data_IF_737586216094
#
_entry.id   IF_737586216094
#
_cell.length_a   1.000
_cell.length_b   1.000
_cell.length_c   1.000
_cell.angle_alpha   90.00
_cell.angle_beta   90.00
_cell.angle_gamma   90.00
#
_symmetry.space_group_name_H-M   'P 1'
#
loop_
_entity.id
_entity.type
_entity.pdbx_description
1 polymer ?
#
# COMPACT_ATOMS: atom_id res chain seq x y z
N UNK A 1 -52.12 23.49 -38.72
CA UNK A 1 -50.98 23.91 -38.28
C UNK A 1 -50.98 23.93 -37.24
N UNK A 2 -52.10 23.75 -36.27
CA UNK A 2 -51.37 23.95 -34.70
C UNK A 2 -51.15 22.25 -34.32
N UNK A 3 -51.35 21.13 -34.67
CA UNK A 3 -51.06 19.58 -34.39
C UNK A 3 -49.43 19.28 -34.53
N UNK A 4 -49.11 20.19 -35.83
CA UNK A 4 -47.11 20.17 -35.58
C UNK A 4 -46.79 20.98 -34.87
N UNK A 5 -47.11 21.88 -34.30
CA UNK A 5 -46.56 22.94 -33.21
C UNK A 5 -46.07 21.50 -32.01
N UNK A 6 -47.72 20.93 -31.63
CA UNK A 6 -48.08 20.36 -30.20
C UNK A 6 -46.54 19.39 -30.33
N UNK A 7 -47.02 18.04 -31.55
CA UNK A 7 -45.77 17.18 -31.01
C UNK A 7 -44.17 18.06 -31.05
N UNK A 8 -44.18 18.56 -31.99
CA UNK A 8 -42.82 19.62 -31.65
C UNK A 8 -42.05 19.76 -30.15
N UNK A 9 -43.36 20.61 -29.32
CA UNK A 9 -43.24 20.78 -27.89
C UNK A 9 -42.94 19.48 -27.19
N UNK A 10 -43.43 18.21 -27.50
CA UNK A 10 -44.01 17.03 -27.13
C UNK A 10 -42.46 16.09 -27.05
N UNK A 11 -41.72 16.42 -28.23
CA UNK A 11 -40.43 15.83 -28.66
C UNK A 11 -39.03 16.90 -27.85
N UNK A 12 -39.46 17.71 -27.74
CA UNK A 12 -38.66 18.99 -26.66
C UNK A 12 -38.46 18.06 -24.93
N UNK A 13 -39.66 18.04 -24.54
CA UNK A 13 -39.99 17.81 -23.10
C UNK A 13 -39.46 16.55 -23.16
N UNK A 14 -39.74 15.33 -23.58
CA UNK A 14 -39.14 14.07 -23.73
C UNK A 14 -37.74 13.98 -23.87
N UNK A 15 -36.96 14.83 -24.93
CA UNK A 15 -35.63 14.60 -24.89
C UNK A 15 -34.98 15.35 -23.57
N UNK A 16 -35.76 16.57 -23.50
CA UNK A 16 -34.57 16.74 -21.55
C UNK A 16 -34.75 16.13 -20.89
N UNK A 17 -35.78 15.40 -20.38
CA UNK A 17 -35.72 14.27 -19.40
C UNK A 17 -35.56 13.31 -19.30
N UNK A 18 -35.23 12.81 -20.77
CA UNK A 18 -34.10 11.72 -21.10
C UNK A 18 -32.66 12.39 -20.64
N UNK A 19 -32.70 13.72 -21.08
CA UNK A 19 -31.44 14.14 -20.52
C UNK A 19 -30.61 14.55 -19.36
N UNK A 20 -31.79 14.72 -18.50
CA UNK A 20 -31.34 14.44 -17.18
C UNK A 20 -31.02 13.64 -16.41
N UNK A 21 -32.08 12.78 -16.83
CA UNK A 21 -31.63 10.91 -16.39
C UNK A 21 -30.67 10.56 -16.59
N UNK A 22 -30.12 10.61 -18.14
CA UNK A 22 -28.80 10.09 -18.07
C UNK A 22 -27.60 11.42 -17.57
N UNK A 23 -27.75 12.28 -16.96
CA UNK A 23 -27.02 13.15 -16.33
C UNK A 23 -26.51 12.45 -14.99
N UNK A 24 -28.26 12.47 -14.26
CA UNK A 24 -27.92 11.54 -12.90
C UNK A 24 -27.71 10.48 -12.61
N UNK A 25 -27.61 9.52 -13.57
CA UNK A 25 -26.77 8.25 -13.98
C UNK A 25 -25.39 8.47 -13.47
N UNK A 26 -24.97 9.61 -14.55
CA UNK A 26 -23.35 10.13 -14.56
C UNK A 26 -22.78 10.12 -13.33
N UNK A 27 -23.34 10.93 -12.67
CA UNK A 27 -23.31 12.00 -11.17
C UNK A 27 -23.00 11.09 -10.08
N UNK A 28 -23.83 10.49 -10.03
CA UNK A 28 -24.29 8.82 -8.90
C UNK A 28 -23.36 8.04 -8.54
N UNK A 29 -22.05 7.87 -9.49
CA UNK A 29 -21.25 6.69 -9.90
C UNK A 29 -19.82 6.99 -8.55
N UNK A 30 -20.08 6.28 -7.39
CA UNK A 30 -19.02 6.34 -6.22
C UNK A 30 -17.89 5.68 -6.54
N UNK A 31 -17.25 6.77 -7.24
CA UNK A 31 -15.46 6.59 -8.04
C UNK A 31 -15.05 6.06 -6.74
N UNK A 32 -15.03 4.15 -6.70
CA UNK A 32 -14.13 3.72 -5.89
C UNK A 32 -12.30 3.77 -6.17
N UNK A 33 -12.31 5.34 -4.87
CA UNK A 33 -11.21 5.12 -4.59
C UNK A 33 -10.91 3.74 -4.55
N UNK A 34 -9.87 2.77 -5.59
CA UNK A 34 -8.86 1.85 -5.08
C UNK A 34 -8.17 2.36 -4.05
N UNK A 35 -8.39 1.40 -2.91
CA UNK A 35 -7.29 1.66 -1.49
C UNK A 35 -6.09 2.22 -1.83
N UNK A 36 -5.69 3.08 -1.23
CA UNK A 36 -4.32 4.02 -1.94
C UNK A 36 -3.12 3.34 -1.95
N UNK A 37 -2.22 3.00 -2.61
CA UNK A 37 -1.47 1.85 -2.77
C UNK A 37 -0.75 2.55 -1.21
N UNK A 38 -0.17 1.09 -0.23
CA UNK A 38 0.23 1.16 0.97
C UNK A 38 1.76 1.68 0.72
N UNK A 39 1.87 3.17 1.57
CA UNK A 39 2.95 3.90 1.42
C UNK A 39 4.19 2.84 1.09
N UNK A 40 5.06 3.05 -0.08
CA UNK A 40 6.13 1.98 0.08
C UNK A 40 7.42 3.02 -0.34
N UNK A 41 8.39 3.10 0.80
CA UNK A 41 9.43 3.55 0.96
C UNK A 41 10.56 2.88 0.28
N UNK A 42 11.73 3.35 0.05
CA UNK A 42 12.81 2.61 0.51
C UNK A 42 13.30 2.82 1.20
N UNK A 43 14.20 2.08 1.65
CA UNK A 43 15.63 1.80 2.45
C UNK A 43 16.02 3.22 2.20
N UNK A 44 17.30 3.96 3.75
CA UNK A 44 18.00 4.71 3.46
C UNK A 44 19.34 4.08 4.55
N UNK A 45 20.41 3.81 3.57
CA UNK A 45 21.76 3.69 4.07
C UNK A 45 22.59 4.76 4.63
N UNK A 46 23.37 5.09 5.75
CA UNK A 46 23.38 3.49 6.63
C UNK A 46 22.32 3.24 7.64
N UNK A 47 21.37 2.05 7.72
CA UNK A 47 20.91 1.88 9.10
C UNK A 47 21.33 0.41 9.64
N UNK A 48 22.85 -0.07 9.46
CA UNK A 48 23.15 -1.13 9.90
C UNK A 48 23.32 -1.21 11.37
N UNK A 49 22.78 -0.20 12.05
CA UNK A 49 22.31 -0.56 13.65
C UNK A 49 21.53 -0.01 14.24
N UNK A 50 20.98 -0.51 15.43
CA UNK A 50 19.24 -0.12 16.15
C UNK A 50 19.31 1.43 16.23
N UNK A 51 20.22 2.72 16.45
CA UNK A 51 20.04 3.93 16.47
C UNK A 51 20.09 4.34 15.22
N UNK A 52 20.38 3.83 14.30
CA UNK A 52 20.52 4.09 12.71
C UNK A 52 19.11 3.74 11.95
N UNK A 53 17.52 2.98 13.08
CA UNK A 53 16.72 2.19 12.09
C UNK A 53 16.14 3.32 11.35
N UNK A 54 15.73 2.43 10.38
CA UNK A 54 14.88 3.58 8.97
C UNK A 54 13.15 3.87 9.78
N UNK A 55 12.75 4.57 9.95
CA UNK A 55 11.36 4.56 10.12
C UNK A 55 10.17 3.53 9.07
N UNK A 56 9.39 3.22 9.88
CA UNK A 56 8.55 2.63 8.80
C UNK A 56 6.85 3.05 9.43
N UNK A 57 6.22 3.75 8.27
CA UNK A 57 4.95 3.74 8.92
C UNK A 57 4.29 2.57 9.03
N UNK A 58 3.09 2.77 9.56
CA UNK A 58 2.02 1.81 10.16
C UNK A 58 0.68 1.76 9.72
N UNK A 59 -0.04 1.43 8.48
CA UNK A 59 0.64 -0.17 8.05
C UNK A 59 1.05 0.61 6.65
N UNK A 60 2.31 0.30 6.07
CA UNK A 60 3.47 0.76 4.97
C UNK A 60 4.26 -0.78 4.61
N UNK A 61 5.38 -0.62 3.57
CA UNK A 61 5.86 -1.32 3.05
C UNK A 61 7.45 -0.72 2.91
N UNK A 62 8.23 -1.03 2.86
CA UNK A 62 9.73 -0.95 2.61
C UNK A 62 10.75 -1.39 1.69
N UNK A 63 11.00 -1.19 0.71
CA UNK A 63 11.60 -2.16 -0.41
C UNK A 63 13.66 -1.80 -0.27
N UNK A 64 14.25 -2.29 0.14
CA UNK A 64 15.47 -2.46 0.43
C UNK A 64 16.32 -3.68 -0.57
N UNK A 65 17.79 -3.48 -0.65
CA UNK A 65 18.50 -4.35 -0.82
C UNK A 65 19.64 -5.32 -0.10
N UNK A 66 19.70 -6.08 0.84
CA UNK A 66 20.63 -6.89 1.68
C UNK A 66 21.39 -7.28 0.63
N UNK A 67 22.96 -7.15 1.06
CA UNK A 67 24.58 -7.95 0.46
C UNK A 67 24.81 -8.70 1.44
N UNK A 68 25.28 -9.48 1.07
CA UNK A 68 26.48 -10.47 2.08
C UNK A 68 27.81 -10.53 1.45
N UNK A 69 28.06 -9.30 1.30
CA UNK A 69 29.58 -8.85 0.45
C UNK A 69 29.55 -7.64 1.04
N UNK A 70 30.44 -6.51 2.04
CA UNK A 70 30.71 -7.66 3.31
C UNK A 70 29.26 -8.11 4.04
N UNK A 71 29.43 -9.16 4.73
CA UNK A 71 28.80 -9.94 5.35
C UNK A 71 28.25 -9.18 6.76
N UNK A 72 28.54 -7.78 6.91
CA UNK A 72 27.78 -6.86 7.71
C UNK A 72 26.44 -6.25 7.43
N UNK A 73 26.05 -6.57 6.62
CA UNK A 73 24.54 -6.03 5.83
C UNK A 73 23.64 -6.16 7.18
N UNK A 74 23.10 -5.24 7.85
CA UNK A 74 21.91 -6.01 8.51
C UNK A 74 20.89 -4.63 8.60
N UNK A 75 20.01 -4.62 8.14
CA UNK A 75 18.88 -3.31 8.07
C UNK A 75 18.07 -2.97 9.32
N UNK A 76 18.10 -2.34 9.56
CA UNK A 76 17.67 -1.89 10.50
C UNK A 76 16.22 -1.01 10.61
N UNK A 77 14.73 -1.97 11.00
CA UNK A 77 13.37 -0.88 10.64
C UNK A 77 13.09 -0.02 12.32
N UNK A 78 12.26 0.92 12.45
CA UNK A 78 11.11 1.08 13.99
C UNK A 78 9.90 1.28 13.20
N UNK A 79 9.31 1.31 13.82
CA UNK A 79 7.87 1.26 13.68
C UNK A 79 6.83 1.51 15.04
N UNK A 80 6.39 2.51 15.45
CA UNK A 80 5.71 2.67 16.59
C UNK A 80 4.10 1.77 16.69
N UNK A 81 4.27 1.07 17.71
CA UNK A 81 2.94 0.40 18.05
C UNK A 81 1.67 1.05 19.24
N UNK A 82 0.88 0.58 19.26
CA UNK A 82 -0.07 0.91 20.21
C UNK A 82 -0.28 -0.18 20.90
N UNK A 83 0.19 -0.17 22.09
CA UNK A 83 -0.76 -1.49 22.96
C UNK A 83 -2.00 -1.83 22.55
N UNK A 84 -2.36 -3.26 22.94
CA UNK A 84 -3.61 -3.85 22.97
C UNK A 84 -3.46 -4.08 21.18
N UNK A 85 -2.88 -3.96 20.33
CA UNK A 85 -3.40 -3.86 19.03
C UNK A 85 -2.03 -5.14 18.61
N UNK A 86 -2.29 -5.95 17.84
CA UNK A 86 -1.60 -7.18 17.05
C UNK A 86 -0.64 -6.89 15.78
N UNK A 87 0.43 -7.01 15.62
CA UNK A 87 0.64 -6.86 14.42
C UNK A 87 1.57 -7.30 13.67
N UNK A 88 1.70 -7.59 12.41
CA UNK A 88 2.13 -8.62 11.45
C UNK A 88 3.50 -8.10 10.88
N UNK A 89 4.58 -8.44 10.57
CA UNK A 89 5.85 -8.33 9.88
C UNK A 89 5.99 -8.78 8.48
N UNK A 90 6.38 -9.52 7.31
CA UNK A 90 6.40 -10.07 6.33
C UNK A 90 7.43 -9.48 5.50
N UNK A 91 8.51 -10.57 5.46
CA UNK A 91 9.78 -10.26 4.58
C UNK A 91 9.39 -11.02 3.09
N UNK A 92 9.24 -10.53 2.26
CA UNK A 92 9.53 -10.70 0.75
C UNK A 92 10.78 -10.48 0.39
N UNK A 93 11.39 -11.78 -0.57
CA UNK A 93 12.65 -11.66 -1.08
C UNK A 93 12.69 -12.00 -2.35
N UNK A 94 13.04 -11.21 -2.93
CA UNK A 94 12.90 -11.24 -4.80
C UNK A 94 14.59 -10.85 -5.29
N UNK A 95 14.58 -12.09 -6.00
CA UNK A 95 16.18 -12.36 -7.21
C UNK A 95 16.64 -13.22 -6.86
N UNK A 96 17.48 -13.41 -7.78
CA UNK A 96 18.65 -14.77 -8.01
C UNK A 96 19.61 -14.52 -6.93
N UNK A 97 19.40 -15.19 -5.76
CA UNK A 97 20.64 -15.37 -4.94
C UNK A 97 20.22 -16.52 -3.94
N UNK A 98 21.18 -17.02 -3.22
CA UNK A 98 21.40 -18.01 -1.83
C UNK A 98 21.22 -17.31 -0.77
N UNK A 99 20.85 -16.13 -0.36
CA UNK A 99 21.28 -15.40 0.67
C UNK A 99 19.58 -15.67 1.40
N UNK A 100 20.04 -16.30 2.66
CA UNK A 100 18.94 -16.31 3.65
C UNK A 100 18.82 -15.82 4.41
N UNK A 101 17.43 -14.67 4.16
CA UNK A 101 16.92 -13.67 4.73
C UNK A 101 16.00 -13.88 6.01
N UNK A 102 16.02 -13.42 7.44
CA UNK A 102 15.13 -13.49 8.38
C UNK A 102 14.81 -11.97 8.85
N UNK A 103 13.43 -12.33 9.56
CA UNK A 103 13.34 -11.23 10.47
C UNK A 103 13.55 -11.19 11.70
N UNK A 104 13.97 -10.42 12.52
CA UNK A 104 14.00 -10.57 14.42
C UNK A 104 13.44 -9.17 14.60
N UNK A 105 12.62 -9.82 16.00
CA UNK A 105 11.74 -8.31 15.91
C UNK A 105 12.51 -8.13 17.81
N UNK A 106 12.85 -6.67 18.04
CA UNK A 106 12.86 -6.56 19.17
C UNK A 106 11.72 -5.51 19.69
N UNK A 107 11.67 -5.35 20.99
CA UNK A 107 11.53 -4.02 21.71
C UNK A 107 11.99 -2.86 21.35
N UNK A 108 11.75 -1.65 21.85
CA UNK A 108 12.55 -0.47 22.22
C UNK A 108 13.69 -0.57 23.17
N UNK A 109 14.02 -1.67 24.10
CA UNK A 109 14.90 -2.08 24.91
C UNK A 109 15.77 -2.66 24.54
N UNK A 110 15.46 -3.18 23.17
CA UNK A 110 16.17 -4.35 22.64
C UNK A 110 16.00 -5.75 23.25
N UNK A 111 14.76 -6.01 24.08
CA UNK A 111 14.74 -7.36 24.29
C UNK A 111 13.94 -8.21 23.03
N UNK A 112 14.27 -8.85 22.51
CA UNK A 112 14.22 -10.19 21.89
C UNK A 112 12.24 -10.45 22.25
N UNK A 113 11.87 -9.62 20.64
CA UNK A 113 10.07 -10.64 21.13
C UNK A 113 10.21 -11.99 20.68
N UNK A 114 10.96 -11.96 18.64
CA UNK A 114 10.32 -12.85 18.16
C UNK A 114 11.34 -13.23 16.90
N UNK A 115 11.19 -14.21 15.88
CA UNK A 115 11.37 -13.98 14.45
C UNK A 115 11.20 -14.96 13.86
N UNK A 116 11.32 -14.66 12.22
CA UNK A 116 10.61 -15.64 11.48
C UNK A 116 11.62 -16.48 10.71
N UNK A 117 11.23 -17.50 10.04
CA UNK A 117 12.01 -18.44 9.65
C UNK A 117 12.87 -17.70 8.59
N UNK A 118 14.62 -18.45 8.67
CA UNK A 118 15.23 -18.35 7.78
C UNK A 118 14.57 -18.59 6.06
N UNK A 119 14.54 -17.71 4.94
CA UNK A 119 14.20 -18.08 3.47
C UNK A 119 15.10 -17.56 2.82
N UNK A 120 14.79 -18.11 1.38
CA UNK A 120 15.46 -17.56 0.29
C UNK A 120 14.01 -17.85 -0.90
N UNK A 121 13.61 -17.36 -1.34
CA UNK A 121 12.66 -17.34 -2.79
C UNK A 121 13.24 -17.25 -4.08
N UNK A 122 14.15 -18.01 -4.27
CA UNK A 122 14.69 -18.12 -6.08
C UNK A 122 13.53 -17.99 -7.00
N UNK A 123 12.68 -17.42 -7.67
CA UNK A 123 11.94 -17.50 -8.90
C UNK A 123 12.40 -18.03 -9.92
#
# INVERSE_FOLDING_TARGET
MRRSRMMLWLAVVVGLGLLLVSLSLLIGRPVLLGAAPLAQASEVEPNNYFDQANSLGMPGTVSGQAQNQPITDTDFFSAPTTAGLNYRATLSIGGAGDLLLKIVVYDHTWSYLTSSSSSNSSS
#
